data_IF_462797203355
#
_entry.id   IF_462797203355
#
_cell.length_a   1.000
_cell.length_b   1.000
_cell.length_c   1.000
_cell.angle_alpha   90.00
_cell.angle_beta   90.00
_cell.angle_gamma   90.00
#
_symmetry.space_group_name_H-M   'P 1'
#
loop_
_entity.id
_entity.type
_entity.pdbx_description
1 polymer ?
#
# COMPACT_ATOMS: atom_id res chain seq x y z
N UNK A 1 -11.61 16.82 19.55
CA UNK A 1 -10.71 15.90 19.06
C UNK A 1 -10.03 16.77 17.94
N UNK A 2 -9.01 17.20 17.43
CA UNK A 2 -8.60 17.86 16.27
C UNK A 2 -9.02 16.35 14.77
N UNK A 3 -9.55 16.21 13.87
CA UNK A 3 -9.43 15.59 13.09
C UNK A 3 -7.90 14.92 12.43
N UNK A 4 -7.53 14.13 11.72
CA UNK A 4 -6.25 13.60 11.61
C UNK A 4 -5.91 13.78 10.63
N UNK A 5 -4.86 14.27 10.51
CA UNK A 5 -4.17 14.94 9.39
C UNK A 5 -3.11 14.14 8.24
N UNK A 6 -3.32 12.90 8.45
CA UNK A 6 -2.54 11.82 7.32
C UNK A 6 -3.42 10.81 7.58
N UNK A 7 -3.27 9.71 7.19
CA UNK A 7 -3.62 8.27 6.61
C UNK A 7 -3.52 7.88 8.27
N UNK A 8 -2.40 7.72 8.36
CA UNK A 8 -1.58 7.02 8.76
C UNK A 8 -2.31 7.48 10.36
N UNK A 9 -2.55 8.96 10.72
CA UNK A 9 -3.24 8.85 12.49
C UNK A 9 -4.97 8.78 12.03
N UNK A 10 -5.34 8.52 11.11
CA UNK A 10 -6.73 8.36 10.62
C UNK A 10 -7.03 7.27 10.97
N UNK A 11 -5.89 5.75 10.40
CA UNK A 11 -6.11 4.17 10.58
C UNK A 11 -5.85 4.41 11.97
N UNK A 12 -4.79 4.68 12.91
CA UNK A 12 -4.48 4.85 14.26
C UNK A 12 -5.96 5.19 15.08
N UNK A 13 -6.61 6.24 14.96
CA UNK A 13 -7.85 7.10 15.39
C UNK A 13 -8.75 5.33 15.27
N UNK A 14 -9.12 5.24 13.58
CA UNK A 14 -9.83 4.23 13.70
C UNK A 14 -10.18 2.78 14.08
N UNK A 15 -8.72 1.90 14.29
CA UNK A 15 -7.97 1.22 15.08
C UNK A 15 -8.35 1.09 16.67
N UNK A 16 -8.88 2.53 17.31
CA UNK A 16 -9.68 2.58 19.15
C UNK A 16 -11.00 1.81 19.24
N UNK A 17 -11.33 1.45 17.77
CA UNK A 17 -12.45 1.35 17.95
C UNK A 17 -13.08 -0.31 17.12
N UNK A 18 -13.12 -1.11 18.16
CA UNK A 18 -12.91 -2.66 18.27
C UNK A 18 -13.87 -3.13 17.42
N UNK A 19 -15.07 -2.69 17.03
CA UNK A 19 -16.65 -3.37 16.44
C UNK A 19 -15.77 -2.54 14.68
N UNK A 20 -15.32 -1.42 14.53
CA UNK A 20 -15.31 -0.58 13.26
C UNK A 20 -13.48 -2.07 12.70
N UNK A 21 -14.40 -2.07 11.08
CA UNK A 21 -13.60 -2.38 10.27
C UNK A 21 -14.33 -3.02 8.75
N UNK A 22 -13.55 -3.66 8.28
CA UNK A 22 -13.87 -3.88 6.86
C UNK A 22 -14.21 -5.70 6.83
N UNK A 23 -14.85 -6.05 5.30
CA UNK A 23 -14.86 -7.37 5.44
C UNK A 23 -14.31 -7.66 3.89
N UNK A 24 -13.63 -8.68 3.52
CA UNK A 24 -13.53 -9.40 2.22
C UNK A 24 -14.23 -10.39 1.63
N UNK A 25 -15.30 -9.81 0.68
CA UNK A 25 -16.18 -10.76 0.21
C UNK A 25 -15.52 -11.60 -0.91
N UNK A 26 -14.92 -12.87 -1.00
CA UNK A 26 -14.62 -14.13 -2.18
C UNK A 26 -15.90 -14.19 -3.19
N UNK A 27 -15.26 -14.34 -4.13
CA UNK A 27 -16.31 -14.71 -5.23
C UNK A 27 -16.74 -16.41 -4.86
N UNK A 28 -16.25 -17.37 -4.16
CA UNK A 28 -16.73 -18.31 -4.07
C UNK A 28 -17.51 -18.97 -2.85
N UNK A 29 -18.49 -17.57 -2.39
CA UNK A 29 -19.63 -17.89 -1.77
C UNK A 29 -18.88 -18.10 0.07
N UNK A 30 -17.48 -18.29 0.54
CA UNK A 30 -17.11 -18.24 1.43
C UNK A 30 -17.33 -17.35 2.79
N UNK A 31 -17.56 -17.31 3.66
CA UNK A 31 -17.82 -16.36 4.71
C UNK A 31 -16.89 -15.02 4.48
N UNK A 32 -17.30 -14.17 4.76
CA UNK A 32 -16.86 -12.47 4.25
C UNK A 32 -15.50 -12.88 5.84
N UNK A 33 -14.37 -12.57 5.62
CA UNK A 33 -13.40 -12.38 6.37
C UNK A 33 -13.80 -11.07 6.87
N UNK A 34 -14.09 -10.75 8.35
CA UNK A 34 -13.91 -9.42 8.91
C UNK A 34 -12.49 -9.51 9.59
N UNK A 35 -11.86 -7.84 9.10
CA UNK A 35 -10.69 -7.33 9.73
C UNK A 35 -11.36 -5.90 10.35
N UNK A 36 -10.95 -6.02 11.83
CA UNK A 36 -11.24 -4.67 12.21
C UNK A 36 -9.97 -3.64 12.27
N UNK A 37 -10.50 -2.50 12.33
CA UNK A 37 -9.45 -1.67 12.02
C UNK A 37 -7.94 -1.75 12.78
N UNK A 38 -8.07 -2.03 13.77
CA UNK A 38 -7.14 -2.46 15.42
C UNK A 38 -6.47 -3.75 14.85
N UNK A 39 -6.91 -4.60 14.37
CA UNK A 39 -6.14 -5.68 13.78
C UNK A 39 -5.28 -5.49 12.32
N UNK A 40 -5.86 -4.63 11.14
CA UNK A 40 -5.30 -3.87 9.87
C UNK A 40 -4.23 -3.03 10.56
N UNK A 41 -4.15 -2.00 12.35
CA UNK A 41 -2.93 -0.99 12.59
C UNK A 41 -1.89 -2.44 12.99
N UNK A 42 -2.18 -3.51 13.64
CA UNK A 42 -0.95 -4.02 14.10
C UNK A 42 -0.43 -5.01 12.61
N UNK A 43 -1.30 -5.49 11.57
CA UNK A 43 -0.34 -5.72 10.61
C UNK A 43 0.58 -4.76 9.99
N UNK A 44 -0.23 -3.59 9.84
CA UNK A 44 0.52 -2.43 8.83
C UNK A 44 1.59 -2.08 10.25
N UNK A 45 1.74 -2.21 11.21
CA UNK A 45 3.33 -1.77 11.89
C UNK A 45 3.73 -3.05 11.85
N UNK A 46 3.81 -4.11 11.66
CA UNK A 46 4.39 -5.30 11.58
C UNK A 46 5.15 -5.07 10.43
N UNK A 47 4.48 -5.01 8.89
CA UNK A 47 4.76 -4.19 7.86
C UNK A 47 6.00 -3.56 7.67
N UNK A 48 5.62 -2.72 8.04
CA UNK A 48 6.41 -1.38 8.77
C UNK A 48 7.31 -1.82 9.33
N UNK A 49 7.73 -2.73 10.53
CA UNK A 49 8.84 -3.33 11.21
C UNK A 49 9.61 -3.87 9.55
N UNK A 50 9.35 -4.48 9.29
CA UNK A 50 9.35 -5.77 7.97
C UNK A 50 10.77 -4.75 7.09
N UNK A 51 9.59 -3.86 6.55
CA UNK A 51 10.44 -3.01 5.61
C UNK A 51 11.97 -2.06 5.90
N UNK A 52 11.42 -1.55 7.34
CA UNK A 52 12.84 -1.04 8.03
C UNK A 52 13.74 -2.33 8.37
N UNK A 53 13.36 -3.34 8.76
CA UNK A 53 14.09 -4.40 8.77
C UNK A 53 15.33 -4.79 7.38
N UNK A 54 14.07 -4.30 6.36
CA UNK A 54 14.75 -4.75 4.91
C UNK A 54 16.07 -3.57 4.38
N UNK A 55 15.75 -2.30 5.57
CA UNK A 55 16.56 -1.60 5.64
C UNK A 55 15.94 -0.28 4.11
N UNK A 56 14.80 -0.70 4.18
CA UNK A 56 13.88 0.96 3.67
C UNK A 56 13.97 2.09 4.80
N UNK A 57 14.51 3.27 3.81
CA UNK A 57 14.51 4.39 5.18
C UNK A 57 13.41 5.50 5.06
N UNK A 58 12.77 6.30 5.75
CA UNK A 58 12.37 6.96 5.36
C UNK A 58 11.78 8.17 3.88
N UNK A 59 10.78 8.14 3.04
CA UNK A 59 11.29 8.83 1.75
C UNK A 59 12.06 8.17 0.79
N UNK A 60 12.26 6.38 0.68
CA UNK A 60 12.68 5.70 -0.10
C UNK A 60 11.11 5.02 -0.20
N UNK A 61 11.56 5.19 -2.02
CA UNK A 61 10.30 4.11 -2.33
C UNK A 61 10.09 2.78 -2.38
N UNK A 62 8.89 2.29 -2.14
CA UNK A 62 8.71 1.00 -2.20
C UNK A 62 7.71 0.27 -3.27
N UNK A 63 7.92 -0.34 -4.28
CA UNK A 63 7.03 -1.10 -4.95
C UNK A 63 6.29 -2.06 -4.59
N UNK A 64 4.59 -1.92 -4.48
CA UNK A 64 3.75 -2.89 -4.14
C UNK A 64 3.24 -3.89 -5.12
N UNK A 65 3.48 -4.88 -5.52
CA UNK A 65 2.68 -5.52 -6.63
C UNK A 65 2.26 -7.12 -5.55
N UNK A 66 1.20 -6.77 -5.33
CA UNK A 66 0.38 -7.68 -4.27
C UNK A 66 -1.64 -8.21 -4.84
N UNK A 67 -1.44 -8.83 -5.31
CA UNK A 67 -2.60 -9.61 -6.12
C UNK A 67 -3.70 -9.65 -4.49
N UNK A 68 -3.08 -10.10 -3.47
CA UNK A 68 -3.95 -9.99 -2.61
C UNK A 68 -4.01 -8.73 -1.59
N UNK A 69 -5.30 -8.26 -1.85
CA UNK A 69 -6.04 -7.14 -1.50
C UNK A 69 -5.42 -7.22 0.31
N UNK A 70 -5.79 -7.76 0.87
CA UNK A 70 -5.64 -7.59 2.37
C UNK A 70 -4.13 -7.22 2.63
N UNK A 71 -3.33 -8.16 1.90
CA UNK A 71 -1.63 -8.14 2.12
C UNK A 71 -1.69 -6.37 1.44
N UNK A 72 -2.22 -6.46 0.07
CA UNK A 72 -2.03 -4.97 -0.49
C UNK A 72 -1.95 -3.74 0.43
N UNK A 73 -3.22 -3.71 1.49
CA UNK A 73 -3.51 -2.85 2.18
C UNK A 73 -2.58 -2.82 3.19
N UNK A 74 -2.08 -3.76 4.18
CA UNK A 74 -1.11 -3.82 5.34
C UNK A 74 0.43 -3.71 4.76
N UNK A 75 0.24 -3.83 3.89
CA UNK A 75 1.90 -3.35 2.92
C UNK A 75 1.82 -1.59 2.80
N UNK A 76 0.62 -0.85 2.17
CA UNK A 76 0.23 0.35 1.60
C UNK A 76 0.44 1.14 2.76
N UNK A 77 -0.33 0.73 3.86
CA UNK A 77 -0.18 1.71 5.18
C UNK A 77 1.02 1.27 6.16
N UNK A 78 1.71 0.13 5.73
CA UNK A 78 3.37 -0.33 6.47
C UNK A 78 4.20 0.85 5.89
N UNK A 79 4.24 0.87 4.43
CA UNK A 79 5.27 1.63 4.06
C UNK A 79 4.95 3.15 4.25
N UNK A 80 3.94 3.83 4.62
CA UNK A 80 3.34 5.50 5.27
C UNK A 80 4.25 4.86 6.43
N UNK A 81 4.10 4.17 7.60
CA UNK A 81 4.05 4.00 9.06
C UNK A 81 5.60 4.06 8.91
N UNK A 82 6.42 3.31 8.13
CA UNK A 82 8.08 3.56 7.91
C UNK A 82 8.45 4.63 7.36
N UNK A 83 7.01 5.83 6.96
CA UNK A 83 7.64 6.97 6.46
C UNK A 83 8.12 7.04 4.61
N UNK A 84 7.97 5.65 4.27
CA UNK A 84 8.42 5.12 2.75
C UNK A 84 7.55 5.59 2.21
N UNK A 85 7.19 6.10 0.77
CA UNK A 85 6.44 6.37 -0.06
C UNK A 85 6.08 4.59 -1.01
N UNK A 86 4.80 4.61 -1.02
CA UNK A 86 4.14 3.35 -1.76
C UNK A 86 3.66 3.65 -3.37
N UNK A 87 4.76 2.73 -4.04
CA UNK A 87 4.03 2.53 -5.58
C UNK A 87 3.33 1.22 -5.94
N UNK A 88 2.40 1.29 -5.79
CA UNK A 88 0.84 0.60 -6.56
C UNK A 88 1.55 0.03 -7.66
N UNK A 89 1.71 -1.47 -7.71
CA UNK A 89 1.53 -1.58 -9.25
C UNK A 89 0.97 -2.65 -9.25
N UNK A 90 0.05 -2.98 -10.50
CA UNK A 90 -1.18 -3.73 -10.60
C UNK A 90 0.16 -5.33 -11.10
N UNK A 91 -0.78 -6.41 -10.34
CA UNK A 91 -0.11 -8.13 -10.92
C UNK A 91 -0.20 -7.59 -12.07
N UNK A 92 0.66 -8.91 -12.48
CA UNK A 92 0.42 -9.58 -14.26
C UNK A 92 -0.97 -10.04 -14.01
N UNK A 93 -2.14 -9.48 -14.74
CA UNK A 93 -3.46 -10.05 -15.24
C UNK A 93 -3.60 -11.56 -16.23
N UNK A 94 -2.44 -11.43 -17.26
CA UNK A 94 -2.32 -12.13 -18.49
C UNK A 94 -0.72 -12.55 -18.64
N UNK A 95 -0.75 -14.07 -18.23
CA UNK A 95 0.52 -14.34 -19.21
C UNK A 95 0.90 -13.93 -20.83
N UNK A 96 -0.13 -13.77 -21.34
CA UNK A 96 0.16 -13.23 -22.87
C UNK A 96 1.20 -11.89 -23.18
N UNK A 97 0.58 -11.31 -22.04
CA UNK A 97 1.26 -9.89 -22.15
C UNK A 97 2.68 -9.51 -21.53
N UNK A 98 3.23 -10.77 -21.09
CA UNK A 98 4.08 -10.37 -19.83
C UNK A 98 5.27 -9.72 -20.27
N UNK A 99 5.87 -9.37 -21.74
CA UNK A 99 7.40 -8.80 -21.62
C UNK A 99 6.39 -7.32 -21.93
N UNK A 100 5.52 -6.50 -21.98
CA UNK A 100 5.15 -5.57 -22.07
C UNK A 100 5.21 -5.22 -20.52
N UNK A 101 4.43 -6.44 -19.35
CA UNK A 101 4.30 -5.55 -17.83
C UNK A 101 5.38 -5.72 -17.28
N UNK A 102 6.52 -6.84 -17.96
CA UNK A 102 7.90 -6.19 -17.21
C UNK A 102 8.76 -4.90 -18.24
N UNK A 103 8.41 -4.60 -19.03
CA UNK A 103 9.14 -3.37 -19.85
C UNK A 103 8.07 -2.00 -19.05
N UNK A 104 6.94 -2.15 -18.60
CA UNK A 104 6.00 -1.50 -18.21
C UNK A 104 6.63 -1.13 -16.49
N UNK A 105 6.41 -2.59 -15.71
CA UNK A 105 6.97 -2.35 -14.58
C UNK A 105 8.68 -1.87 -14.36
N UNK A 106 9.65 -1.98 -15.05
CA UNK A 106 10.66 -1.46 -14.95
C UNK A 106 10.98 -0.05 -15.03
N UNK A 107 10.13 0.28 -16.09
CA UNK A 107 9.94 1.95 -16.16
C UNK A 107 9.47 2.48 -14.54
N UNK A 108 8.29 2.46 -14.08
CA UNK A 108 7.66 2.44 -13.07
C UNK A 108 8.83 2.54 -11.94
N UNK A 109 8.95 1.61 -12.07
CA UNK A 109 10.12 1.22 -10.64
C UNK A 109 11.47 2.18 -10.72
N UNK A 110 11.87 2.09 -12.04
CA UNK A 110 13.40 3.44 -12.74
C UNK A 110 12.67 4.50 -12.04
N UNK A 111 11.90 5.21 -12.82
CA UNK A 111 11.29 6.22 -12.74
C UNK A 111 10.58 6.92 -11.35
N UNK A 112 10.23 5.69 -10.32
CA UNK A 112 10.37 6.15 -9.19
C UNK A 112 10.91 6.14 -8.27
N UNK A 113 12.23 5.79 -8.76
CA UNK A 113 13.48 5.05 -7.92
C UNK A 113 13.21 3.96 -6.92
N UNK A 114 12.36 3.21 -7.01
CA UNK A 114 12.37 2.03 -5.82
C UNK A 114 13.44 1.81 -5.28
N UNK A 115 13.86 1.43 -4.09
CA UNK A 115 14.75 1.12 -3.53
C UNK A 115 14.60 -0.74 -2.89
N UNK A 116 12.91 -1.01 -2.78
CA UNK A 116 12.56 -2.37 -2.84
C UNK A 116 11.19 -2.77 -3.44
N UNK A 117 11.03 -3.52 -3.34
CA UNK A 117 9.72 -4.71 -3.88
C UNK A 117 9.36 -5.55 -3.10
N UNK A 118 7.80 -5.38 -2.90
CA UNK A 118 7.19 -6.15 -2.10
C UNK A 118 6.67 -6.99 -2.87
N UNK A 119 5.60 -8.43 -2.86
CA UNK A 119 5.34 -8.66 -3.82
C UNK A 119 4.87 -10.25 -3.52
N UNK A 120 4.15 -11.11 -4.02
CA UNK A 120 3.86 -12.38 -3.45
C UNK A 120 4.44 -13.39 -4.09
N UNK A 121 4.89 -14.99 -3.95
CA UNK A 121 5.53 -16.07 -4.08
C UNK A 121 5.23 -16.26 -5.49
N UNK A 122 4.21 -16.25 -5.76
CA UNK A 122 3.64 -16.26 -7.56
C UNK A 122 3.75 -15.36 -8.31
N UNK A 123 4.34 -13.71 -7.92
CA UNK A 123 4.73 -12.91 -9.14
C UNK A 123 6.21 -13.10 -8.74
N UNK A 124 6.78 -13.06 -7.64
CA UNK A 124 8.34 -13.09 -7.64
C UNK A 124 9.32 -13.87 -8.12
N UNK A 125 8.74 -15.12 -9.33
CA UNK A 125 10.13 -15.51 -9.75
C UNK A 125 10.25 -14.59 -11.09
N UNK A 126 8.66 -13.97 -11.42
CA UNK A 126 8.79 -13.71 -12.50
C UNK A 126 9.30 -12.06 -12.67
N UNK A 127 9.85 -11.67 -11.62
CA UNK A 127 10.36 -9.99 -10.74
C UNK A 127 12.31 -10.02 -10.93
N UNK A 128 12.28 -11.52 -10.82
CA UNK A 128 13.56 -11.65 -10.93
C UNK A 128 14.84 -10.93 -12.03
N UNK A 129 14.42 -10.37 -13.45
CA UNK A 129 15.42 -9.60 -14.14
C UNK A 129 15.17 -7.82 -13.63
N UNK A 130 14.61 -7.53 -12.68
CA UNK A 130 13.91 -6.09 -11.96
C UNK A 130 15.75 -6.17 -11.43
N UNK A 131 15.96 -6.75 -10.51
CA UNK A 131 16.99 -6.63 -9.44
C UNK A 131 18.39 -6.02 -10.38
N UNK A 132 18.61 -6.34 -11.75
CA UNK A 132 19.68 -6.11 -12.51
C UNK A 132 18.89 -4.91 -13.94
N UNK A 133 17.94 -4.62 -14.02
CA UNK A 133 17.14 -3.48 -14.41
C UNK A 133 16.96 -2.52 -14.28
N UNK A 134 17.06 -2.25 -12.93
CA UNK A 134 16.30 -1.28 -12.25
C UNK A 134 17.30 -0.84 -11.10
N UNK A 135 18.08 0.62 -11.53
CA UNK A 135 19.44 0.79 -10.35
C UNK A 135 18.52 1.41 -9.61
N UNK A 136 19.53 0.75 -8.22
CA UNK A 136 19.36 1.32 -7.06
C UNK A 136 17.93 0.28 -6.26
N UNK A 137 17.36 -0.88 -7.22
CA UNK A 137 16.91 -1.37 -6.58
C UNK A 137 17.47 -2.67 -5.89
N UNK A 138 17.44 -2.58 -4.45
CA UNK A 138 18.31 -3.63 -3.42
C UNK A 138 17.58 -5.44 -2.94
N UNK A 139 16.47 -5.03 -3.06
CA UNK A 139 15.44 -6.14 -2.97
C UNK A 139 14.10 -6.26 -3.64
N UNK A 140 13.68 -7.37 -3.58
CA UNK A 140 12.75 -8.35 -4.28
C UNK A 140 12.50 -9.57 -3.15
N UNK A 141 11.20 -8.98 -2.18
CA UNK A 141 11.03 -10.17 -1.57
C UNK A 141 9.36 -10.33 -1.46
N UNK A 142 9.24 -11.61 -0.90
CA UNK A 142 7.48 -11.63 -0.51
C UNK A 142 7.13 -10.99 0.65
N UNK A 143 5.73 -10.41 0.88
CA UNK A 143 5.01 -10.36 2.01
C UNK A 143 5.64 -11.20 3.03
N UNK A 144 5.52 -12.44 2.90
CA UNK A 144 5.74 -13.33 3.60
C UNK A 144 6.65 -13.38 4.74
N UNK A 145 7.88 -13.38 3.62
CA UNK A 145 9.11 -13.69 4.07
C UNK A 145 9.44 -12.12 4.52
N UNK A 146 9.14 -10.88 4.36
CA UNK A 146 9.35 -9.74 5.10
C UNK A 146 8.79 -9.75 6.19
N UNK A 147 7.09 -10.07 6.10
CA UNK A 147 7.27 -10.66 7.87
C UNK A 147 7.90 -11.41 8.74
N UNK A 148 8.11 -12.51 8.14
CA UNK A 148 8.93 -13.52 8.73
C UNK A 148 10.55 -12.82 9.25
N UNK A 149 10.94 -11.46 9.00
CA UNK A 149 12.19 -10.89 9.45
C UNK A 149 11.82 -10.48 10.93
N UNK A 150 10.35 -10.37 11.63
CA UNK A 150 10.15 -9.36 12.96
C UNK A 150 9.35 -10.38 13.26
N UNK A 151 9.05 -9.87 14.73
CA UNK A 151 8.12 -10.69 15.54
C UNK A 151 6.80 -10.25 15.07
N UNK A 152 5.93 -11.23 15.70
CA UNK A 152 4.29 -10.62 15.28
C UNK A 152 3.34 -9.62 15.88
N UNK A 153 4.25 -9.31 16.94
CA UNK A 153 3.76 -7.90 17.44
C UNK A 153 4.85 -7.02 17.55
N UNK A 154 5.75 -6.91 16.76
CA UNK A 154 6.79 -5.85 16.06
C UNK A 154 5.91 -4.72 15.71
N UNK A 155 6.60 -3.76 16.41
CA UNK A 155 6.24 -2.17 15.96
C UNK A 155 7.45 -1.40 15.10
N UNK A 156 6.93 -0.43 14.08
CA UNK A 156 8.49 0.29 13.76
C UNK A 156 8.55 1.23 14.79
N UNK A 157 10.26 1.53 14.23
CA UNK A 157 10.57 2.68 15.16
C UNK A 157 10.08 3.75 15.10
N UNK A 158 9.96 4.70 16.06
CA UNK A 158 9.00 5.76 15.08
C UNK A 158 9.41 6.86 14.30
N UNK A 159 8.53 7.14 13.11
CA UNK A 159 8.78 7.81 12.35
C UNK A 159 8.01 8.92 12.31
N UNK A 160 8.19 10.45 12.18
CA UNK A 160 6.97 11.20 12.74
C UNK A 160 6.71 11.29 10.73
N UNK A 161 5.48 11.27 10.89
CA UNK A 161 4.55 11.43 9.42
C UNK A 161 4.00 12.48 9.41
N UNK A 162 4.46 13.57 8.13
CA UNK A 162 3.62 14.63 8.19
C UNK A 162 2.28 15.10 6.99
N UNK A 163 1.63 15.87 7.47
CA UNK A 163 0.72 15.74 6.05
C UNK A 163 1.39 15.90 4.59
N UNK A 164 2.31 17.13 4.81
CA UNK A 164 3.00 16.94 3.79
C UNK A 164 3.72 16.16 2.81
N UNK A 165 4.29 15.21 3.64
CA UNK A 165 4.85 13.74 3.11
C UNK A 165 4.22 13.26 2.14
N UNK A 166 4.71 12.81 1.01
CA UNK A 166 4.53 11.63 0.24
C UNK A 166 4.27 10.29 0.89
N UNK A 167 2.57 10.00 0.51
CA UNK A 167 1.72 8.90 0.91
C UNK A 167 2.02 7.79 0.11
N UNK A 168 2.13 8.10 -1.90
CA UNK A 168 2.24 7.16 -2.50
C UNK A 168 2.32 7.88 -4.00
N UNK A 169 3.07 7.39 -4.86
CA UNK A 169 2.89 7.44 -6.72
C UNK A 169 1.70 6.44 -6.93
N UNK A 170 0.99 7.71 -7.75
CA UNK A 170 -0.29 6.67 -8.28
C UNK A 170 0.73 6.65 -10.15
N UNK A 171 0.51 5.95 -10.17
CA UNK A 171 0.85 5.82 -11.82
C UNK A 171 -0.23 5.42 -12.53
N UNK A 172 -0.32 6.23 -13.90
CA UNK A 172 -1.91 6.22 -14.38
C UNK A 172 -1.27 5.80 -15.88
N UNK A 173 -2.57 5.16 -16.77
CA UNK A 173 -1.96 4.79 -18.61
C UNK A 173 -2.07 5.83 -19.27
N UNK A 174 -2.17 6.96 -18.60
CA UNK A 174 -1.96 8.26 -19.78
C UNK A 174 -2.28 8.01 -20.93
N UNK A 175 -2.95 9.44 -21.48
CA UNK A 175 -2.98 9.24 -23.12
C UNK A 175 -1.91 8.69 -23.89
N UNK A 176 -0.57 8.74 -23.27
CA UNK A 176 0.62 8.58 -24.07
C UNK A 176 1.41 6.93 -23.73
N UNK A 177 2.03 6.78 -24.05
CA UNK A 177 2.39 5.17 -24.36
C UNK A 177 2.86 4.59 -23.23
N UNK A 178 3.42 5.33 -22.24
CA UNK A 178 4.18 5.49 -20.87
C UNK A 178 4.00 5.92 -19.60
N UNK A 179 3.52 4.65 -18.32
CA UNK A 179 2.62 5.52 -17.51
C UNK A 179 3.49 6.61 -16.78
N UNK A 180 2.77 7.73 -16.53
CA UNK A 180 3.16 8.88 -15.45
C UNK A 180 2.64 8.58 -14.15
N UNK A 181 3.45 8.89 -13.16
CA UNK A 181 3.54 8.83 -11.50
C UNK A 181 2.96 10.01 -11.37
N UNK A 182 1.58 10.36 -10.44
CA UNK A 182 1.26 11.18 -9.32
C UNK A 182 1.45 11.15 -8.26
N UNK A 183 2.00 11.83 -7.78
CA UNK A 183 2.53 12.31 -6.26
C UNK A 183 1.49 12.93 -5.10
N UNK A 184 0.87 12.08 -4.66
CA UNK A 184 -0.34 12.24 -3.50
C UNK A 184 0.57 12.32 -2.55
N UNK A 185 0.27 13.51 -1.56
CA UNK A 185 0.63 13.77 -0.38
C UNK A 185 -0.56 13.19 0.56
N UNK A 186 0.06 13.01 2.11
CA UNK A 186 -1.07 12.91 2.76
C UNK A 186 -2.34 14.10 3.07
N UNK A 187 -2.11 15.16 3.15
CA UNK A 187 -2.68 16.59 2.93
C UNK A 187 -3.75 16.29 1.76
N UNK A 188 -3.42 15.57 0.68
CA UNK A 188 -3.97 15.34 -0.54
C UNK A 188 -5.13 14.74 -0.18
N UNK A 189 -4.72 13.33 0.40
CA UNK A 189 -6.09 12.59 0.37
C UNK A 189 -6.98 12.48 1.72
N UNK A 190 -6.70 12.96 2.44
CA UNK A 190 -7.16 13.76 3.73
C UNK A 190 -8.23 14.91 3.23
N UNK A 191 -7.94 15.92 2.13
CA UNK A 191 -8.76 16.94 1.97
C UNK A 191 -9.80 15.57 0.60
N UNK A 192 -9.03 14.87 -0.02
CA UNK A 192 -10.22 14.51 -0.66
C UNK A 192 -11.27 13.42 -0.09
N UNK A 193 -10.33 12.74 1.17
CA UNK A 193 -11.56 11.89 2.44
C UNK A 193 -12.60 12.87 2.95
N UNK A 194 -12.50 14.28 3.12
CA UNK A 194 -12.81 14.98 4.13
C UNK A 194 -14.13 15.61 2.73
N UNK A 195 -13.80 16.10 1.46
CA UNK A 195 -14.07 16.06 0.63
C UNK A 195 -15.73 15.52 -0.13
N UNK A 196 -15.53 13.87 -0.06
CA UNK A 196 -16.21 13.03 -0.43
C UNK A 196 -17.14 12.50 1.06
N UNK A 197 -16.73 12.59 1.80
CA UNK A 197 -17.25 11.99 3.33
C UNK A 197 -18.07 13.56 3.80
N UNK A 198 -17.64 14.44 3.72
CA UNK A 198 -18.14 15.71 4.68
C UNK A 198 -19.92 16.30 3.82
N UNK A 199 -19.79 17.23 4.11
CA UNK A 199 -21.61 17.73 3.93
C UNK A 199 -21.74 18.24 2.79
N UNK A 200 -21.34 18.46 1.89
CA UNK A 200 -21.09 18.65 0.96
C UNK A 200 -21.50 17.25 -0.42
N UNK A 201 -20.58 16.17 0.28
CA UNK A 201 -20.44 15.00 -0.05
C UNK A 201 -21.39 13.04 0.20
N UNK A 202 -21.07 12.48 0.20
CA UNK A 202 -21.56 11.43 1.15
C UNK A 202 -22.34 11.52 2.15
N UNK A 203 -21.87 13.03 2.88
CA UNK A 203 -22.47 12.60 4.28
C UNK A 203 -22.52 11.22 5.32
N UNK A 204 -21.17 10.65 5.29
CA UNK A 204 -20.21 9.65 6.03
C UNK A 204 -20.43 9.93 7.49
N UNK A 205 -21.18 8.93 8.19
CA UNK A 205 -21.43 9.17 9.63
C UNK A 205 -20.35 7.48 10.43
N UNK A 206 -20.79 7.72 11.75
CA UNK A 206 -20.24 6.44 11.84
C UNK A 206 -21.07 5.31 11.93
N UNK A 207 -22.15 5.26 11.55
CA UNK A 207 -22.69 4.50 11.40
C UNK A 207 -23.44 4.16 10.03
N UNK A 208 -22.29 5.11 8.99
CA UNK A 208 -22.45 4.36 7.32
C UNK A 208 -21.85 3.49 7.02
N UNK A 209 -22.20 2.41 6.41
CA UNK A 209 -21.40 1.26 5.97
C UNK A 209 -21.12 1.53 4.20
N UNK A 210 -19.90 0.98 3.80
CA UNK A 210 -19.86 1.20 2.32
C UNK A 210 -19.27 -0.75 1.76
N UNK A 211 -19.87 -0.74 0.28
CA UNK A 211 -19.32 -1.74 -0.43
C UNK A 211 -19.03 -1.16 -1.46
N UNK A 212 -17.85 -1.69 -2.05
CA UNK A 212 -16.71 -1.55 -3.04
C UNK A 212 -16.42 -2.73 -4.00
N UNK A 213 -16.72 -2.83 -5.37
CA UNK A 213 -16.53 -4.24 -6.06
C UNK A 213 -14.97 -3.63 -6.76
N UNK A 214 -14.21 -2.58 -6.64
CA UNK A 214 -13.51 -2.25 -7.37
C UNK A 214 -12.72 -3.43 -6.67
N UNK A 215 -11.21 -3.86 -7.50
CA UNK A 215 -9.55 -4.02 -7.40
C UNK A 215 -9.15 -2.99 -6.67
N UNK A 216 -8.84 -3.46 -5.68
CA UNK A 216 -7.75 -2.84 -4.43
C UNK A 216 -6.37 -2.49 -5.35
#
# INVERSE_FOLDING_TARGET
MQPPKTLTAALAAAATREAAGFSHLSHERQPASFVSYAAMWRRAQRCAAAMQALGVRPGERVGLILPDSAEFIDNIFGAMLAGAIAVPIYPPMNLGQFDAYLANTTHILRQAGCSAVITDAKVRPILGKLMTSVPGLRTITTHADAIALVPEAAEPAGVVVRPDDIAFLQYTSGSTSRPKGVTLTHANLMANIAAIGGGAGLQISRESSGLSWLPL
#
